data_IF_540394332309
#
_entry.id   IF_540394332309
#
_cell.length_a   1.000
_cell.length_b   1.000
_cell.length_c   1.000
_cell.angle_alpha   90.00
_cell.angle_beta   90.00
_cell.angle_gamma   90.00
#
_symmetry.space_group_name_H-M   'P 1'
#
loop_
_entity.id
_entity.type
_entity.pdbx_description
1 polymer ?
#
# COMPACT_ATOMS: atom_id res chain seq x y z
N UNK A 1 -18.95 4.72 -3.98
CA UNK A 1 -18.49 5.95 -3.10
C UNK A 1 -17.01 5.63 -3.50
N UNK A 2 -16.14 6.90 -4.49
CA UNK A 2 -14.83 6.17 -4.76
C UNK A 2 -13.61 6.03 -3.75
N UNK A 3 -14.28 5.68 -2.62
CA UNK A 3 -13.26 5.65 -1.54
C UNK A 3 -11.32 4.71 -1.91
N UNK A 4 -11.58 4.31 -2.52
CA UNK A 4 -10.20 3.23 -3.28
C UNK A 4 -9.01 4.54 -3.74
N UNK A 5 -9.35 5.74 -4.33
CA UNK A 5 -8.29 6.75 -4.86
C UNK A 5 -7.76 7.35 -3.62
N UNK A 6 -7.75 7.10 -2.18
CA UNK A 6 -7.23 7.79 -1.31
C UNK A 6 -5.92 6.76 -1.05
N UNK A 7 -5.93 5.35 -0.37
CA UNK A 7 -5.11 4.64 -0.22
C UNK A 7 -4.70 3.76 -1.65
N UNK A 8 -4.82 4.83 -3.26
CA UNK A 8 -4.47 4.31 -4.18
C UNK A 8 -3.09 5.25 -4.27
N UNK A 9 -3.53 7.20 -3.75
CA UNK A 9 -2.96 7.76 -3.80
C UNK A 9 -1.83 7.76 -3.08
N UNK A 10 -2.08 7.30 -1.47
CA UNK A 10 -1.40 6.97 -0.78
C UNK A 10 -0.04 6.09 -1.04
N UNK A 11 -0.29 5.31 -1.46
CA UNK A 11 0.10 4.19 -1.85
C UNK A 11 1.13 4.81 -3.38
N UNK A 12 0.91 5.25 -3.78
CA UNK A 12 1.59 5.97 -4.98
C UNK A 12 3.13 7.19 -4.43
N UNK A 13 2.80 7.67 -3.10
CA UNK A 13 3.01 8.63 -2.45
C UNK A 13 4.06 7.79 -1.97
N UNK A 14 3.90 6.90 -1.05
CA UNK A 14 4.98 6.17 -0.93
C UNK A 14 6.01 5.27 -1.39
N UNK A 15 5.28 4.72 -2.74
CA UNK A 15 6.23 4.08 -3.76
C UNK A 15 6.85 5.31 -4.11
N UNK A 16 6.56 6.57 -4.81
CA UNK A 16 7.76 7.57 -5.06
C UNK A 16 8.28 8.30 -3.99
N UNK A 17 8.09 7.61 -2.26
CA UNK A 17 9.29 7.95 -1.46
C UNK A 17 10.06 6.81 -1.52
N UNK A 18 9.89 5.67 -1.60
CA UNK A 18 10.62 4.61 -1.70
C UNK A 18 11.76 4.53 -2.55
N UNK A 19 11.38 4.99 -3.80
CA UNK A 19 12.32 5.27 -4.88
C UNK A 19 13.67 6.11 -4.82
N UNK A 20 13.06 7.02 -4.22
CA UNK A 20 14.37 8.43 -3.83
C UNK A 20 15.09 8.13 -2.55
N UNK A 21 14.40 7.20 -1.21
CA UNK A 21 14.74 7.55 -0.43
C UNK A 21 15.75 5.84 -0.25
N UNK A 22 15.40 4.94 -1.37
CA UNK A 22 16.19 3.49 -1.79
C UNK A 22 15.68 2.84 -0.68
N UNK A 23 15.67 1.50 -1.19
CA UNK A 23 14.94 0.28 -0.83
C UNK A 23 15.75 0.06 0.64
N UNK A 24 16.93 0.40 1.41
CA UNK A 24 17.17 0.39 2.24
C UNK A 24 16.87 0.95 3.76
N UNK A 25 15.92 1.53 3.87
CA UNK A 25 15.02 1.97 5.15
C UNK A 25 15.23 0.90 5.92
N UNK A 26 15.36 1.35 7.41
CA UNK A 26 15.14 0.70 8.26
C UNK A 26 13.20 0.20 8.47
N UNK A 27 12.64 1.33 7.71
CA UNK A 27 11.06 1.29 7.52
C UNK A 27 11.17 0.32 6.37
N UNK A 28 10.37 -1.10 6.44
CA UNK A 28 10.05 -1.53 5.58
C UNK A 28 8.26 -1.02 4.31
N UNK A 29 9.01 0.14 3.72
CA UNK A 29 8.27 1.21 3.42
C UNK A 29 7.92 0.46 1.79
N UNK A 30 8.30 -0.71 1.43
CA UNK A 30 8.19 -1.87 0.17
C UNK A 30 6.82 -2.45 0.83
N UNK A 31 7.02 -3.05 2.46
CA UNK A 31 5.58 -4.01 2.48
C UNK A 31 4.55 -2.76 2.62
N UNK A 32 4.81 -1.25 3.33
CA UNK A 32 3.60 -0.64 3.20
C UNK A 32 2.39 -0.51 1.40
N UNK A 33 3.88 -0.18 0.71
CA UNK A 33 2.97 0.10 -0.63
C UNK A 33 2.60 -0.77 -1.39
N UNK A 34 3.20 -2.21 -0.90
CA UNK A 34 2.42 -3.45 -1.33
C UNK A 34 0.94 -3.75 -0.45
N UNK A 35 0.73 -3.03 0.94
CA UNK A 35 -0.69 -3.47 1.48
C UNK A 35 -1.57 -2.20 1.12
N UNK A 36 -1.12 -1.15 0.66
CA UNK A 36 -2.04 0.02 -0.12
C UNK A 36 -2.23 -0.17 -1.56
N UNK A 37 -1.19 -0.71 -2.31
CA UNK A 37 -1.94 -1.18 -3.63
C UNK A 37 -2.87 -2.36 -3.70
N UNK A 38 -2.46 -3.30 -3.17
CA UNK A 38 -3.68 -4.58 -2.69
C UNK A 38 -4.73 -4.19 -2.80
N UNK A 39 -4.76 -3.08 -1.52
CA UNK A 39 -5.98 -2.68 -0.43
C UNK A 39 -6.60 -2.14 -1.38
N UNK A 40 -5.94 -1.11 -2.28
CA UNK A 40 -6.98 -0.10 -3.29
C UNK A 40 -7.13 -1.11 -4.44
N UNK A 41 -6.89 -1.76 -5.23
CA UNK A 41 -7.09 -2.72 -6.18
C UNK A 41 -8.52 -3.61 -5.55
N UNK A 42 -8.31 -4.68 -4.74
CA UNK A 42 -10.01 -5.07 -4.01
C UNK A 42 -10.78 -4.52 -3.94
N UNK A 43 -10.68 -2.97 -3.22
CA UNK A 43 -11.76 -2.09 -3.52
C UNK A 43 -12.06 -1.57 -4.45
N UNK A 44 -11.14 -1.25 -5.61
CA UNK A 44 -11.48 -0.77 -7.22
C UNK A 44 -12.76 -1.57 -7.47
N UNK A 45 -12.06 -3.19 -7.51
CA UNK A 45 -12.63 -4.27 -8.49
C UNK A 45 -14.10 -4.41 -7.46
N UNK A 46 -13.95 -4.21 -6.57
CA UNK A 46 -15.84 -4.08 -5.65
C UNK A 46 -16.41 -2.97 -5.85
N UNK A 47 -16.30 -1.92 -6.43
CA UNK A 47 -16.32 -0.89 -6.70
C UNK A 47 -16.95 -1.08 -8.65
N UNK A 48 -16.25 -1.62 -8.52
CA UNK A 48 -16.27 -2.03 -10.46
C UNK A 48 -17.92 -2.84 -10.50
N UNK A 49 -17.58 -3.98 -9.45
CA UNK A 49 -18.59 -5.04 -9.23
C UNK A 49 -19.77 -4.46 -8.75
N UNK A 50 -19.90 -3.59 -8.41
CA UNK A 50 -20.97 -2.38 -7.34
C UNK A 50 -21.56 -1.84 -8.95
N UNK A 51 -21.26 -1.84 -9.65
CA UNK A 51 -21.69 -0.46 -11.00
C UNK A 51 -21.62 0.43 -10.56
N UNK A 52 -20.38 1.15 -9.90
CA UNK A 52 -19.70 2.62 -9.51
C UNK A 52 -18.89 3.41 -10.20
N UNK A 53 -18.46 1.96 -11.10
CA UNK A 53 -17.12 2.04 -11.81
C UNK A 53 -17.47 1.66 -13.16
N UNK A 54 -17.29 2.45 -14.25
CA UNK A 54 -17.68 2.05 -15.36
C UNK A 54 -16.16 2.65 -16.51
N UNK A 55 -15.62 1.71 -17.47
CA UNK A 55 -14.87 2.32 -18.18
C UNK A 55 -14.72 3.47 -19.32
N UNK A 56 -16.20 3.38 -19.50
CA UNK A 56 -16.25 4.67 -20.32
C UNK A 56 -16.60 6.11 -19.77
N UNK A 57 -16.31 7.29 -19.83
CA UNK A 57 -16.65 8.85 -19.33
C UNK A 57 -18.25 9.13 -19.30
N UNK A 58 -18.15 9.23 -18.27
CA UNK A 58 -17.71 9.43 -16.69
C UNK A 58 -17.56 8.50 -16.02
N UNK A 59 -16.03 8.17 -15.60
CA UNK A 59 -15.70 6.85 -14.68
C UNK A 59 -16.38 6.44 -13.75
N UNK A 60 -17.31 7.63 -12.86
CA UNK A 60 -17.26 7.29 -11.37
C UNK A 60 -19.21 8.26 -11.84
N UNK A 61 -20.18 7.03 -11.85
CA UNK A 61 -21.47 7.24 -12.46
C UNK A 61 -22.22 8.21 -11.39
N UNK A 62 -21.83 8.38 -10.13
CA UNK A 62 -21.87 9.65 -9.10
C UNK A 62 -21.70 10.76 -9.09
N UNK A 63 -20.71 11.47 -10.63
CA UNK A 63 -20.30 12.66 -10.71
C UNK A 63 -20.87 13.41 -11.48
N UNK A 64 -22.37 12.47 -12.08
CA UNK A 64 -23.29 13.25 -13.40
C UNK A 64 -23.50 14.76 -12.79
N UNK A 65 -23.49 15.38 -11.36
CA UNK A 65 -24.19 16.39 -11.31
C UNK A 65 -22.35 17.25 -10.27
N UNK A 66 -22.13 18.82 -11.14
CA UNK A 66 -21.42 19.14 -10.84
C UNK A 66 -21.51 19.78 -9.00
N UNK A 67 -22.53 20.10 -8.89
CA UNK A 67 -23.22 20.26 -7.68
C UNK A 67 -22.93 19.80 -6.51
N UNK A 68 -22.70 18.35 -6.48
CA UNK A 68 -22.55 17.26 -5.18
C UNK A 68 -21.18 17.30 -5.26
N UNK A 69 -20.27 17.47 -6.05
CA UNK A 69 -19.03 16.80 -6.36
C UNK A 69 -18.45 17.41 -4.86
N UNK A 70 -18.43 18.58 -4.30
CA UNK A 70 -17.61 18.69 -3.30
C UNK A 70 -18.11 17.53 -2.02
N UNK A 71 -18.85 17.69 -1.90
CA UNK A 71 -20.09 16.45 -0.74
C UNK A 71 -19.38 15.11 -1.03
N UNK A 72 -19.17 14.64 -1.90
CA UNK A 72 -19.32 13.15 -2.40
C UNK A 72 -17.35 12.81 -2.17
N UNK A 73 -16.70 14.02 -2.78
CA UNK A 73 -14.99 14.06 -2.97
C UNK A 73 -14.86 14.62 -0.86
N UNK A 74 -15.82 14.92 0.35
CA UNK A 74 -15.22 15.48 1.48
C UNK A 74 -15.58 13.81 2.55
N UNK A 75 -16.76 12.70 1.68
CA UNK A 75 -16.96 11.53 1.82
C UNK A 75 -15.76 10.42 1.40
N UNK A 76 -15.58 10.68 0.53
CA UNK A 76 -14.39 10.08 -0.11
C UNK A 76 -13.27 10.34 0.86
N UNK A 77 -12.96 11.72 1.06
CA UNK A 77 -11.88 11.81 2.24
C UNK A 77 -11.87 11.52 3.25
N UNK A 78 -12.97 11.30 4.30
CA UNK A 78 -12.99 11.07 5.39
C UNK A 78 -12.83 9.12 5.43
N UNK A 79 -13.78 8.69 4.73
CA UNK A 79 -13.79 7.32 4.73
C UNK A 79 -12.67 6.51 4.31
N UNK A 80 -12.21 7.14 3.41
CA UNK A 80 -10.47 6.66 2.80
C UNK A 80 -9.35 7.26 3.34
N UNK A 81 -9.41 8.30 3.86
CA UNK A 81 -8.54 8.30 5.38
C UNK A 81 -8.63 7.92 6.59
N UNK A 82 -9.72 7.65 6.84
CA UNK A 82 -9.91 6.05 7.79
C UNK A 82 -9.23 4.76 7.41
N UNK A 83 -9.35 4.26 6.20
CA UNK A 83 -8.75 3.00 6.40
C UNK A 83 -7.70 3.03 5.48
N UNK A 84 -7.07 4.26 5.42
CA UNK A 84 -5.49 4.44 5.26
C UNK A 84 -4.91 4.79 6.28
N UNK A 85 -5.39 5.42 7.34
CA UNK A 85 -4.84 5.46 8.83
C UNK A 85 -4.86 3.70 9.15
N UNK A 86 -5.92 2.93 9.15
CA UNK A 86 -5.82 1.72 9.75
C UNK A 86 -5.22 0.81 9.02
N UNK A 87 -4.78 0.91 7.31
CA UNK A 87 -3.62 0.17 7.00
C UNK A 87 -2.24 0.81 7.34
N UNK A 88 -2.18 1.92 7.67
CA UNK A 88 -0.89 2.51 8.35
C UNK A 88 -0.92 2.07 10.02
N UNK A 89 -1.84 1.46 10.98
CA UNK A 89 -1.25 1.65 11.77
C UNK A 89 -1.32 -0.28 12.07
N UNK A 90 -1.58 -0.96 11.43
CA UNK A 90 -1.38 -2.30 11.05
C UNK A 90 -0.09 -2.58 10.62
N UNK A 91 1.16 -2.10 9.61
CA UNK A 91 2.25 -1.66 9.08
C UNK A 91 2.69 -1.50 10.15
N UNK A 92 2.83 -0.39 11.23
CA UNK A 92 3.09 -0.18 12.50
C UNK A 92 3.68 -1.47 12.92
N UNK A 93 2.71 -2.43 13.80
CA UNK A 93 2.81 -3.54 14.46
C UNK A 93 3.77 -4.53 13.36
N UNK A 94 3.54 -4.19 11.78
CA UNK A 94 4.38 -5.73 11.55
C UNK A 94 5.60 -4.99 11.63
N UNK A 95 6.11 -3.84 11.61
CA UNK A 95 7.44 -3.09 11.63
C UNK A 95 8.09 -3.19 13.53
N UNK A 96 6.85 -3.25 14.38
CA UNK A 96 7.29 -3.90 15.44
C UNK A 96 7.72 -5.19 15.86
N UNK A 97 7.32 -5.91 15.24
CA UNK A 97 7.25 -7.03 15.40
C UNK A 97 8.20 -7.74 14.71
N UNK A 98 8.76 -6.88 13.25
CA UNK A 98 9.87 -7.35 12.56
C UNK A 98 11.05 -7.05 13.10
N UNK A 99 11.03 -5.70 13.97
CA UNK A 99 12.33 -5.41 15.06
C UNK A 99 12.57 -6.71 15.95
N UNK A 100 12.13 -6.84 16.97
CA UNK A 100 11.61 -7.99 17.78
C UNK A 100 12.19 -9.18 17.20
N UNK A 101 11.85 -9.60 15.70
CA UNK A 101 11.81 -10.91 15.21
C UNK A 101 13.36 -10.54 14.44
N UNK A 102 13.99 -9.74 14.74
CA UNK A 102 15.48 -9.60 13.83
C UNK A 102 16.74 -10.22 14.95
N UNK A 103 16.21 -11.72 15.31
CA UNK A 103 17.82 -12.25 15.97
C UNK A 103 17.67 -13.37 14.81
N UNK A 104 19.26 -12.98 14.98
CA UNK A 104 20.16 -14.34 14.08
C UNK A 104 19.74 -14.31 12.54
N UNK A 105 20.21 -13.24 12.22
CA UNK A 105 21.23 -13.46 10.71
C UNK A 105 21.97 -14.43 10.90
N UNK A 106 22.59 -15.99 10.83
CA UNK A 106 23.47 -16.60 10.80
C UNK A 106 24.75 -16.67 9.35
N UNK A 107 25.50 -16.13 9.76
CA UNK A 107 26.95 -15.43 8.63
C UNK A 107 26.67 -17.02 7.84
N UNK A 108 27.41 -16.38 6.33
CA UNK A 108 26.97 -18.03 6.05
C UNK A 108 28.94 -18.82 6.48
N UNK A 109 28.58 -19.96 6.77
CA UNK A 109 30.07 -20.69 7.24
C UNK A 109 30.06 -20.65 5.87
N UNK A 110 32.11 -20.23 5.67
CA UNK A 110 32.43 -20.41 4.59
C UNK A 110 33.35 -21.58 4.67
N UNK A 111 32.67 -22.44 3.96
CA UNK A 111 33.42 -23.93 3.96
C UNK A 111 34.54 -23.72 2.90
N UNK A 112 35.23 -23.71 3.91
CA UNK A 112 37.10 -24.00 3.40
C UNK A 112 37.39 -25.33 3.06
N UNK A 113 36.84 -25.69 1.37
CA UNK A 113 37.42 -27.22 1.45
C UNK A 113 38.69 -27.22 1.22
N UNK A 114 39.53 -27.28 2.25
CA UNK A 114 40.90 -28.02 1.74
C UNK A 114 40.91 -28.98 1.39
N UNK A 115 40.85 -28.92 0.07
CA UNK A 115 41.47 -30.10 -0.74
C UNK A 115 42.87 -30.21 -0.58
N UNK A 116 43.12 -30.91 0.37
CA UNK A 116 44.59 -31.79 0.96
C UNK A 116 44.61 -33.20 -0.74
N UNK A 117 45.65 -32.26 -1.52
CA UNK A 117 46.28 -33.71 -2.43
C UNK A 117 46.99 -34.62 -1.66
N UNK A 118 47.03 -35.34 -2.13
CA UNK A 118 47.57 -36.97 -1.33
C UNK A 118 47.55 -37.85 -2.73
#
# INVERSE_FOLDING_TARGET
MACFITPLLAGLVVGLLNRVRGSSSDLKLNVLFYMLLGGALVLAAEHAWHGELVPYPPFLTAMQSPEDLPVVLNEIGVVGSSMTLAVTTLWLGILGISRKMKTRTIPPTRIVTTLEVK
#
